data_IF_654405282386
#
_entry.id   IF_654405282386
#
_cell.length_a   1.000
_cell.length_b   1.000
_cell.length_c   1.000
_cell.angle_alpha   90.00
_cell.angle_beta   90.00
_cell.angle_gamma   90.00
#
_symmetry.space_group_name_H-M   'P 1'
#
loop_
_entity.id
_entity.type
_entity.pdbx_description
1 polymer ?
#
# COMPACT_ATOMS: atom_id res chain seq x y z
N UNK A 1 25.62 -15.18 0.47
CA UNK A 1 25.60 -15.14 -0.37
C UNK A 1 25.79 -13.50 -1.20
N UNK A 2 26.27 -13.10 -2.43
CA UNK A 2 25.61 -11.58 -2.88
C UNK A 2 24.52 -11.20 -3.48
N UNK A 3 24.23 -10.27 -3.05
CA UNK A 3 22.62 -9.74 -3.97
C UNK A 3 22.74 -8.43 -4.42
N UNK A 4 22.59 -7.55 -5.89
CA UNK A 4 22.39 -7.09 -5.74
C UNK A 4 21.49 -5.87 -5.68
N UNK A 5 21.26 -4.70 -5.00
CA UNK A 5 20.74 -4.04 -3.94
C UNK A 5 20.94 -2.39 -4.46
N UNK A 6 19.28 -1.59 -4.43
CA UNK A 6 18.86 -0.31 -4.27
C UNK A 6 19.10 0.28 -2.54
N UNK A 7 20.07 0.86 -2.23
CA UNK A 7 20.59 0.98 -1.11
C UNK A 7 20.34 2.89 -0.92
N UNK A 8 19.27 3.11 -0.25
CA UNK A 8 19.07 4.41 0.78
C UNK A 8 20.00 4.54 1.48
N UNK A 9 21.36 5.71 1.34
CA UNK A 9 22.36 5.64 2.53
C UNK A 9 22.24 7.17 3.10
N UNK A 10 21.36 7.44 2.93
CA UNK A 10 20.79 8.54 4.04
C UNK A 10 19.70 9.46 3.28
N UNK A 11 18.93 9.79 3.80
CA UNK A 11 17.20 10.81 3.38
C UNK A 11 18.23 11.85 2.39
N UNK A 12 17.10 12.37 1.31
CA UNK A 12 17.05 13.27 0.36
C UNK A 12 18.66 12.80 -0.62
N UNK A 13 19.08 11.50 -0.56
CA UNK A 13 20.18 11.72 -1.52
C UNK A 13 19.49 9.90 -2.50
N UNK A 14 19.39 10.20 -3.74
CA UNK A 14 19.29 8.83 -4.93
C UNK A 14 20.09 7.70 -4.10
N UNK A 15 19.24 6.86 -4.40
CA UNK A 15 19.31 5.52 -4.03
C UNK A 15 20.97 4.71 -5.31
N UNK A 16 21.78 4.26 -4.25
CA UNK A 16 22.58 3.52 -4.64
C UNK A 16 23.06 2.22 -5.42
N UNK A 17 23.36 1.58 -6.12
CA UNK A 17 23.27 -0.19 -6.80
C UNK A 17 24.23 -0.33 -6.07
N UNK A 18 24.29 -1.11 -5.37
CA UNK A 18 25.55 -2.06 -5.07
C UNK A 18 24.94 -3.46 -4.73
N UNK A 19 26.26 -3.98 -4.88
CA UNK A 19 26.47 -5.55 -4.49
C UNK A 19 26.73 -5.24 -2.98
N UNK A 20 25.30 -6.01 -2.19
CA UNK A 20 25.59 -6.52 -0.49
C UNK A 20 25.72 -7.99 -0.16
N UNK A 21 26.44 -8.10 0.85
CA UNK A 21 26.36 -9.72 1.63
C UNK A 21 24.74 -10.00 1.92
N UNK A 22 24.43 -10.97 1.62
CA UNK A 22 23.08 -11.43 2.23
C UNK A 22 23.77 -12.43 2.94
N UNK A 23 23.03 -12.73 4.33
CA UNK A 23 22.94 -14.03 4.94
C UNK A 23 22.11 -14.85 4.69
N UNK A 24 22.09 -16.04 4.76
CA UNK A 24 21.07 -16.91 4.74
C UNK A 24 20.02 -17.05 5.51
N UNK A 25 18.57 -17.74 5.31
CA UNK A 25 17.62 -17.76 5.98
C UNK A 25 17.46 -18.60 7.39
N UNK A 26 17.59 -17.65 8.78
CA UNK A 26 17.68 -18.67 9.71
C UNK A 26 16.39 -18.92 10.20
N UNK A 27 15.48 -20.08 11.80
CA UNK A 27 15.21 -20.49 11.84
C UNK A 27 13.46 -19.87 11.55
N UNK A 28 12.74 -19.66 11.29
CA UNK A 28 11.65 -19.24 11.16
C UNK A 28 11.51 -18.30 9.62
N UNK A 29 12.81 -18.26 9.06
CA UNK A 29 12.76 -17.34 7.98
C UNK A 29 12.89 -17.64 6.25
N UNK A 30 12.73 -17.09 5.75
CA UNK A 30 12.58 -18.05 4.50
C UNK A 30 13.67 -16.43 3.24
N UNK A 31 14.41 -17.00 2.53
CA UNK A 31 14.71 -16.15 1.56
C UNK A 31 13.76 -16.62 0.02
N UNK A 32 14.02 -15.16 -0.73
CA UNK A 32 13.04 -14.55 -1.47
C UNK A 32 14.17 -14.11 -2.41
N UNK A 33 13.84 -14.72 -3.77
CA UNK A 33 14.57 -14.00 -5.02
C UNK A 33 13.29 -13.34 -5.27
N UNK A 34 13.42 -11.51 -5.75
CA UNK A 34 12.36 -11.01 -6.27
C UNK A 34 12.81 -10.60 -7.85
N UNK A 35 11.38 -11.13 -7.94
CA UNK A 35 11.26 -11.32 -9.48
C UNK A 35 10.49 -9.51 -10.01
N UNK A 36 9.92 -8.97 -9.40
CA UNK A 36 9.42 -7.81 -9.58
C UNK A 36 9.11 -7.07 -8.03
N UNK A 37 9.29 -5.78 -8.38
CA UNK A 37 9.03 -4.92 -7.35
C UNK A 37 8.53 -3.56 -7.71
N UNK A 38 7.42 -2.98 -7.39
CA UNK A 38 6.68 -1.40 -7.42
C UNK A 38 7.19 -0.47 -6.57
N UNK A 39 7.43 0.66 -7.55
CA UNK A 39 7.97 1.71 -6.36
C UNK A 39 6.39 2.63 -5.63
N UNK A 40 6.70 2.81 -4.49
CA UNK A 40 5.84 3.84 -3.77
C UNK A 40 5.42 4.74 -3.09
N UNK A 41 4.91 5.23 -3.11
CA UNK A 41 5.00 7.21 -2.34
C UNK A 41 5.47 6.30 -0.83
N UNK A 42 5.46 5.72 -0.35
CA UNK A 42 5.55 5.37 1.18
C UNK A 42 7.76 5.21 1.00
N UNK A 43 7.80 4.54 -0.02
CA UNK A 43 8.84 4.84 -0.28
C UNK A 43 9.82 6.08 -0.50
N UNK A 44 9.29 6.67 -1.06
CA UNK A 44 9.31 8.18 -1.63
C UNK A 44 9.54 9.06 -0.14
N UNK A 45 8.19 8.73 0.43
CA UNK A 45 8.08 9.51 1.79
C UNK A 45 9.35 9.39 2.81
N UNK A 46 9.89 8.37 3.11
CA UNK A 46 11.06 7.34 3.46
C UNK A 46 12.22 7.86 3.14
N UNK A 47 12.24 8.17 1.76
CA UNK A 47 13.44 9.07 1.24
C UNK A 47 14.06 9.98 0.97
N UNK A 48 12.85 10.97 1.21
CA UNK A 48 12.33 12.43 1.20
C UNK A 48 12.43 12.85 2.60
N UNK A 49 12.73 11.83 3.46
CA UNK A 49 12.85 12.15 5.41
C UNK A 49 11.73 12.66 5.69
N UNK A 50 10.54 12.69 5.77
CA UNK A 50 9.76 12.37 6.40
C UNK A 50 9.23 11.84 6.87
N UNK A 51 9.57 10.42 7.27
CA UNK A 51 9.09 9.11 7.96
C UNK A 51 10.27 9.18 9.05
N UNK A 52 9.56 9.38 9.85
CA UNK A 52 10.06 9.37 11.52
C UNK A 52 10.39 8.04 12.09
N UNK A 53 10.05 6.97 11.09
CA UNK A 53 10.75 5.86 11.32
C UNK A 53 11.56 5.26 10.42
N UNK A 54 11.99 6.40 9.45
CA UNK A 54 12.85 5.86 8.04
C UNK A 54 14.04 5.99 8.98
N UNK A 55 14.96 4.52 8.45
CA UNK A 55 16.61 3.97 9.09
C UNK A 55 17.09 4.24 8.00
N UNK A 56 18.66 4.85 8.34
CA UNK A 56 19.69 4.68 6.97
C UNK A 56 20.93 3.92 7.47
N UNK A 57 21.30 3.53 6.78
CA UNK A 57 21.44 2.76 5.36
C UNK A 57 20.42 1.73 5.31
N UNK A 58 19.35 2.02 4.65
CA UNK A 58 18.91 0.35 4.04
C UNK A 58 18.41 0.06 2.66
N UNK A 59 17.63 -1.11 2.60
CA UNK A 59 16.91 -1.49 1.28
C UNK A 59 15.84 -1.18 1.41
N UNK A 60 15.45 -0.06 0.73
CA UNK A 60 14.20 0.22 0.50
C UNK A 60 13.18 -0.70 -0.16
N UNK A 61 11.74 -0.23 -0.65
CA UNK A 61 10.70 -1.23 -1.44
C UNK A 61 10.14 -2.60 -0.58
N UNK A 62 8.92 -2.40 -0.58
CA UNK A 62 7.62 -3.00 0.09
C UNK A 62 6.73 -3.69 -0.58
N UNK A 63 6.80 -3.51 -2.01
CA UNK A 63 5.84 -4.32 -2.93
C UNK A 63 6.26 -5.16 -3.99
N UNK A 64 7.14 -6.23 -3.54
CA UNK A 64 7.60 -7.38 -3.90
C UNK A 64 6.62 -8.44 -4.61
N UNK A 65 7.22 -9.53 -5.35
CA UNK A 65 7.06 -10.55 -5.63
C UNK A 65 7.74 -11.24 -6.45
N UNK A 66 8.13 -12.51 -5.58
CA UNK A 66 9.19 -13.42 -6.59
C UNK A 66 8.84 -14.91 -5.76
N UNK A 67 9.99 -15.37 -5.87
CA UNK A 67 10.02 -17.13 -5.97
C UNK A 67 11.06 -17.67 -4.41
N UNK A 68 10.06 -18.24 -3.93
CA UNK A 68 11.04 -18.96 -2.53
C UNK A 68 11.97 -19.45 -2.77
N UNK A 69 13.37 -19.06 -2.45
CA UNK A 69 14.79 -20.04 -2.74
C UNK A 69 15.18 -21.21 -1.77
N UNK A 70 14.89 -20.66 -0.78
CA UNK A 70 15.37 -21.77 0.73
C UNK A 70 14.64 -21.29 1.97
N UNK A 71 14.35 -21.92 2.32
CA UNK A 71 13.79 -22.06 4.09
C UNK A 71 14.47 -22.13 5.40
N UNK A 72 14.58 -21.68 6.12
CA UNK A 72 14.99 -21.97 7.41
C UNK A 72 14.18 -22.74 8.18
N UNK A 73 14.64 -23.42 9.05
CA UNK A 73 14.22 -24.69 10.32
C UNK A 73 13.61 -24.30 10.15
N UNK A 74 12.03 -25.14 10.62
CA UNK A 74 10.55 -25.02 11.39
C UNK A 74 9.61 -23.81 10.50
N UNK A 75 9.96 -23.71 9.31
CA UNK A 75 8.98 -22.84 7.99
C UNK A 75 8.23 -24.14 7.81
N UNK A 76 7.01 -24.10 7.61
CA UNK A 76 5.65 -25.20 7.23
C UNK A 76 5.16 -24.64 6.22
N UNK A 77 5.04 -23.03 6.16
CA UNK A 77 3.69 -22.67 5.20
C UNK A 77 4.20 -22.06 3.84
N UNK A 78 5.20 -21.96 3.38
CA UNK A 78 5.73 -21.58 2.10
C UNK A 78 7.39 -22.72 1.56
N UNK A 79 7.50 -23.41 0.93
CA UNK A 79 8.80 -24.18 0.35
C UNK A 79 9.53 -23.64 -0.81
N UNK A 80 10.28 -24.30 -1.25
CA UNK A 80 11.31 -23.70 -2.15
C UNK A 80 10.37 -23.80 -3.19
N UNK A 81 10.19 -22.90 -4.43
CA UNK A 81 9.78 -22.85 -5.82
C UNK A 81 8.57 -22.51 -5.34
N UNK A 82 8.02 -22.31 -4.34
CA UNK A 82 6.80 -21.13 -4.08
C UNK A 82 6.71 -20.00 -4.44
N UNK A 83 5.57 -19.03 -5.16
CA UNK A 83 5.78 -18.19 -5.26
C UNK A 83 5.04 -17.74 -4.18
N UNK A 84 5.00 -16.24 -3.87
CA UNK A 84 5.15 -15.40 -2.57
C UNK A 84 4.77 -14.01 -3.20
N UNK A 85 4.19 -13.13 -1.86
CA UNK A 85 4.03 -11.71 -2.15
C UNK A 85 4.67 -11.46 -0.69
N UNK A 86 5.84 -10.33 -0.42
CA UNK A 86 6.00 -10.14 0.79
C UNK A 86 5.29 -9.43 1.45
N UNK A 87 5.21 -9.23 2.74
CA UNK A 87 4.16 -8.39 3.52
C UNK A 87 4.49 -7.89 4.68
N UNK A 88 4.49 -6.07 4.62
CA UNK A 88 5.10 -5.48 5.24
C UNK A 88 3.93 -5.43 6.62
N UNK A 89 2.96 -5.92 6.60
CA UNK A 89 2.03 -6.06 7.44
C UNK A 89 2.26 -7.92 7.87
N UNK A 90 3.21 -8.55 8.97
CA UNK A 90 2.84 -9.68 9.31
C UNK A 90 1.36 -10.40 9.73
N UNK A 91 1.45 -11.60 9.17
CA UNK A 91 0.44 -12.24 10.25
C UNK A 91 0.67 -13.30 10.83
N UNK A 92 0.97 -13.06 12.27
CA UNK A 92 1.45 -14.50 13.00
C UNK A 92 0.30 -15.29 13.70
N UNK A 93 -1.31 -14.87 13.50
CA UNK A 93 -1.91 -15.55 14.30
C UNK A 93 -2.36 -15.73 15.51
N UNK A 94 -1.61 -15.67 16.22
CA UNK A 94 -1.39 -15.49 17.66
C UNK A 94 -1.23 -14.54 18.55
N UNK A 95 -0.97 -13.58 18.05
CA UNK A 95 -0.85 -11.98 18.93
C UNK A 95 -2.39 -11.54 18.73
N UNK A 96 -2.78 -10.59 20.19
CA UNK A 96 -4.07 -10.26 20.33
C UNK A 96 -4.57 -9.42 19.31
N UNK A 97 -3.94 -8.63 18.34
CA UNK A 97 -4.90 -8.05 17.12
C UNK A 97 -4.86 -8.94 16.18
N UNK A 98 -3.91 -10.25 15.88
CA UNK A 98 -4.41 -11.34 14.94
C UNK A 98 -5.83 -11.91 15.53
N UNK A 99 -5.35 -12.57 16.90
CA UNK A 99 -6.79 -13.00 17.23
C UNK A 99 -8.45 -11.93 17.71
N UNK A 100 -7.97 -10.98 17.75
CA UNK A 100 -9.16 -10.12 17.39
C UNK A 100 -9.97 -9.59 15.72
N UNK A 101 -9.13 -10.84 15.13
CA UNK A 101 -9.61 -10.24 13.80
C UNK A 101 -8.75 -9.36 12.98
N UNK A 102 -8.01 -8.45 13.34
CA UNK A 102 -7.35 -7.07 12.43
C UNK A 102 -5.95 -7.65 12.89
N UNK A 103 -5.75 -8.72 11.84
CA UNK A 103 -4.30 -9.15 11.73
C UNK A 103 -3.02 -8.30 11.16
N UNK A 104 -3.71 -7.13 10.18
CA UNK A 104 -3.23 -5.62 9.50
C UNK A 104 -2.34 -4.71 10.24
N UNK A 105 -2.55 -5.73 11.77
CA UNK A 105 -2.10 -4.92 12.72
C UNK A 105 -1.06 -5.73 14.07
N UNK A 106 -1.34 -7.01 13.27
CA UNK A 106 0.12 -7.88 13.77
C UNK A 106 1.06 -7.32 14.78
N UNK A 107 1.52 -7.80 16.07
CA UNK A 107 2.55 -7.68 16.87
C UNK A 107 3.98 -8.18 17.18
N UNK A 108 3.58 -9.37 15.94
CA UNK A 108 4.92 -10.42 16.23
C UNK A 108 6.12 -9.76 16.44
N UNK A 109 6.22 -9.10 15.46
CA UNK A 109 7.89 -8.50 15.05
C UNK A 109 7.79 -7.11 14.88
N UNK A 110 7.03 -6.70 15.61
CA UNK A 110 6.52 -4.97 15.45
C UNK A 110 8.19 -4.20 15.96
N UNK A 111 8.60 -4.77 17.32
CA UNK A 111 9.56 -4.08 18.02
C UNK A 111 10.53 -3.78 17.30
N UNK A 112 11.19 -4.99 16.47
CA UNK A 112 12.31 -5.31 15.47
C UNK A 112 12.50 -4.58 13.95
N UNK A 113 10.85 -4.85 13.76
CA UNK A 113 10.90 -4.63 12.17
C UNK A 113 10.99 -2.81 12.15
N UNK A 114 10.33 -2.22 13.03
CA UNK A 114 10.36 -1.08 13.08
C UNK A 114 11.58 -0.57 13.06
N UNK A 115 12.88 -0.94 13.41
CA UNK A 115 13.97 -1.08 13.83
C UNK A 115 15.00 -1.31 12.75
N UNK A 116 14.44 -1.73 11.19
CA UNK A 116 15.44 -2.51 9.95
C UNK A 116 15.71 -4.05 10.92
N UNK A 117 15.32 -4.44 11.61
CA UNK A 117 16.03 -5.82 11.85
C UNK A 117 14.94 -6.89 12.09
N UNK A 118 15.60 -8.16 11.73
CA UNK A 118 15.07 -9.55 12.01
C UNK A 118 14.18 -9.84 13.57
N UNK A 119 13.83 -11.08 13.48
CA UNK A 119 12.91 -11.36 14.97
C UNK A 119 14.21 -11.05 15.99
N UNK A 120 15.62 -12.14 15.72
CA UNK A 120 17.24 -11.76 16.72
C UNK A 120 17.35 -10.98 16.58
N UNK A 121 16.75 -9.86 16.51
CA UNK A 121 17.73 -8.07 16.22
C UNK A 121 19.17 -7.69 15.59
N UNK A 122 18.91 -8.65 14.21
CA UNK A 122 20.27 -8.25 13.62
C UNK A 122 19.88 -8.39 12.04
N UNK A 123 20.62 -7.73 11.29
CA UNK A 123 20.03 -7.74 9.79
C UNK A 123 20.45 -9.23 8.95
N UNK A 124 20.24 -8.95 8.03
CA UNK A 124 20.62 -10.20 7.09
C UNK A 124 21.61 -9.42 6.24
N UNK A 125 21.54 -8.22 5.67
CA UNK A 125 22.27 -7.37 4.95
C UNK A 125 23.48 -6.83 5.31
N UNK A 126 24.61 -6.69 4.82
CA UNK A 126 25.60 -5.76 4.95
C UNK A 126 26.61 -5.06 4.01
N UNK A 127 27.12 -3.94 3.87
CA UNK A 127 27.81 -3.95 3.08
C UNK A 127 29.65 -3.23 3.60
N UNK A 128 30.51 -3.67 3.37
CA UNK A 128 31.89 -3.58 3.39
C UNK A 128 32.19 -4.16 5.06
N UNK A 129 31.11 -4.68 5.83
CA UNK A 129 31.35 -4.39 7.55
C UNK A 129 30.43 -3.96 7.97
N UNK A 130 29.61 -2.96 7.35
CA UNK A 130 28.45 -2.03 7.58
C UNK A 130 26.95 -2.86 8.05
N UNK A 131 26.52 -2.83 8.84
CA UNK A 131 25.31 -3.36 8.61
C UNK A 131 24.15 -2.46 7.75
N UNK A 132 23.53 -3.29 6.88
CA UNK A 132 22.34 -2.63 6.32
C UNK A 132 21.15 -2.68 6.68
N UNK A 133 19.81 -1.95 6.87
CA UNK A 133 18.79 -2.27 7.69
C UNK A 133 17.41 -2.50 6.35
N UNK A 134 16.91 -3.83 6.97
CA UNK A 134 15.66 -3.60 6.46
C UNK A 134 14.54 -2.36 6.75
N UNK A 135 14.13 -2.59 5.39
CA UNK A 135 12.54 -1.28 5.25
C UNK A 135 11.10 -2.39 5.26
N UNK A 136 10.47 -2.04 6.13
CA UNK A 136 9.22 -2.63 6.44
C UNK A 136 9.25 -3.86 6.67
N UNK A 137 10.53 -4.87 6.96
CA UNK A 137 11.03 -6.22 6.88
C UNK A 137 10.55 -7.15 5.57
N UNK A 138 10.49 -6.18 4.72
CA UNK A 138 10.62 -6.53 2.99
C UNK A 138 11.83 -6.51 2.04
N UNK A 139 12.15 -5.28 1.74
CA UNK A 139 13.04 -4.89 0.93
C UNK A 139 13.14 -5.33 0.00
N UNK A 140 12.34 -4.79 -1.02
CA UNK A 140 12.41 -5.90 -2.06
C UNK A 140 12.93 -4.78 -3.24
N UNK A 141 13.82 -3.81 -2.91
CA UNK A 141 14.83 -2.97 -4.04
C UNK A 141 16.06 -3.75 -3.90
N UNK A 142 16.26 -5.53 -3.83
CA UNK A 142 17.09 -6.20 -4.46
C UNK A 142 16.93 -7.47 -4.87
N UNK A 143 17.57 -7.69 -5.97
CA UNK A 143 16.99 -9.48 -6.35
C UNK A 143 17.06 -10.40 -5.65
N UNK A 144 17.70 -10.13 -3.72
CA UNK A 144 17.18 -11.30 -3.02
C UNK A 144 16.98 -10.64 -1.45
N UNK A 145 16.03 -11.05 -0.76
CA UNK A 145 15.86 -10.38 0.29
C UNK A 145 15.60 -12.11 1.49
N UNK A 146 15.63 -11.73 2.70
CA UNK A 146 15.44 -12.54 3.37
C UNK A 146 14.23 -11.74 4.89
N UNK A 147 12.76 -12.64 4.57
CA UNK A 147 11.96 -12.38 5.97
C UNK A 147 11.08 -13.24 6.52
N UNK A 148 10.65 -13.11 7.57
CA UNK A 148 10.34 -14.34 8.69
C UNK A 148 8.95 -14.59 8.04
N UNK A 149 8.38 -15.82 7.86
CA UNK A 149 8.07 -16.71 7.55
C UNK A 149 6.21 -15.99 7.73
N UNK A 150 5.82 -15.57 8.57
CA UNK A 150 4.82 -14.78 9.23
C UNK A 150 4.81 -13.22 8.26
N UNK A 151 5.49 -13.33 7.58
CA UNK A 151 5.41 -11.74 6.74
C UNK A 151 5.48 -12.75 4.90
N UNK A 152 5.05 -13.46 4.51
CA UNK A 152 5.14 -14.04 3.17
C UNK A 152 3.72 -14.58 2.60
N UNK A 153 3.31 -13.93 1.79
CA UNK A 153 2.11 -14.62 1.18
C UNK A 153 1.95 -15.37 0.56
N UNK A 154 1.32 -16.55 0.33
CA UNK A 154 2.20 -17.41 -0.84
C UNK A 154 0.78 -17.19 -1.81
N UNK A 155 0.84 -17.71 -3.66
CA UNK A 155 0.26 -16.92 -4.29
C UNK A 155 0.46 -18.18 -5.23
N UNK A 156 -0.85 -18.17 -6.47
CA UNK A 156 -0.98 -19.04 -7.69
C UNK A 156 0.26 -18.70 -8.62
N UNK A 157 1.03 -19.43 -9.06
CA UNK A 157 2.65 -19.48 -9.63
C UNK A 157 2.09 -18.91 -11.17
N UNK A 158 0.96 -19.33 -11.62
CA UNK A 158 0.66 -18.55 -13.05
C UNK A 158 0.39 -16.74 -13.06
N UNK A 159 0.58 -16.47 -11.44
CA UNK A 159 -0.16 -15.19 -11.24
C UNK A 159 1.61 -13.91 -11.90
N UNK A 160 1.62 -12.96 -13.16
CA UNK A 160 2.96 -12.54 -13.50
C UNK A 160 3.56 -11.45 -12.24
N UNK A 161 4.62 -11.53 -12.20
CA UNK A 161 4.91 -10.92 -10.68
C UNK A 161 5.07 -9.24 -11.21
N UNK A 162 5.14 -9.04 -12.10
CA UNK A 162 5.02 -7.70 -12.67
C UNK A 162 4.22 -6.69 -11.93
N UNK A 163 2.39 -7.92 -11.92
CA UNK A 163 1.40 -7.25 -11.43
C UNK A 163 1.09 -7.50 -10.20
N UNK A 164 1.31 -8.94 -9.98
CA UNK A 164 1.29 -9.47 -8.06
C UNK A 164 1.93 -8.52 -7.29
N UNK A 165 3.06 -8.28 -7.55
CA UNK A 165 3.90 -7.04 -6.93
C UNK A 165 3.03 -5.51 -5.94
N UNK A 166 2.46 -5.60 -6.87
CA UNK A 166 1.63 -4.37 -7.02
C UNK A 166 0.23 -4.79 -5.37
N UNK A 167 0.11 -6.09 -5.60
CA UNK A 167 -0.65 -6.62 -4.37
C UNK A 167 -0.86 -6.27 -3.34
N UNK A 168 0.59 -6.48 -2.87
CA UNK A 168 1.00 -6.58 -1.64
C UNK A 168 0.94 -5.04 -0.62
N UNK A 169 0.45 -4.53 -1.37
CA UNK A 169 0.58 -2.99 -0.96
C UNK A 169 -0.96 -1.71 -1.75
N UNK A 170 -0.67 -1.53 -2.36
CA UNK A 170 -1.82 -0.16 -3.24
C UNK A 170 -2.78 -0.76 -3.31
N UNK A 171 -2.90 -2.18 -3.77
CA UNK A 171 -4.55 -2.71 -4.39
C UNK A 171 -5.26 -3.29 -2.92
N UNK A 172 -4.09 -3.98 -2.42
CA UNK A 172 -4.97 -4.49 -1.11
C UNK A 172 -5.17 -3.44 -0.28
N UNK A 173 -4.67 -2.27 -0.39
CA UNK A 173 -5.08 -1.29 0.81
C UNK A 173 -6.66 -0.89 -0.08
N UNK A 174 -6.64 -0.43 -1.14
CA UNK A 174 -7.64 0.32 -1.65
C UNK A 174 -8.66 -0.73 -1.76
N UNK A 175 -8.40 -1.79 -2.21
CA UNK A 175 -9.60 -2.52 -2.45
C UNK A 175 -10.56 -3.67 -0.95
N UNK A 176 -9.21 -3.11 0.12
CA UNK A 176 -9.67 -3.54 1.47
C UNK A 176 -10.24 -2.59 1.99
N UNK A 177 -9.98 -1.57 1.79
CA UNK A 177 -10.55 -0.33 2.79
C UNK A 177 -12.19 0.15 2.03
N UNK A 178 -12.40 -0.83 1.27
CA UNK A 178 -13.76 -0.74 0.65
C UNK A 178 -14.43 -1.59 0.77
N UNK A 179 -13.84 -2.81 0.97
CA UNK A 179 -14.45 -4.23 1.48
C UNK A 179 -14.66 -4.75 2.56
N UNK A 180 -13.23 -4.50 3.07
CA UNK A 180 -13.00 -5.23 5.06
C UNK A 180 -13.38 -3.83 5.82
N UNK A 181 -12.98 -2.75 5.31
CA UNK A 181 -12.99 -1.40 6.63
C UNK A 181 -14.23 -0.78 6.40
N UNK A 182 -14.77 -0.32 5.42
CA UNK A 182 -16.18 0.38 5.36
C UNK A 182 -17.28 -0.67 5.09
N UNK A 183 -16.95 -1.78 4.12
CA UNK A 183 -18.04 -2.99 4.28
C UNK A 183 -19.32 -1.80 3.30
N UNK A 184 -18.30 -1.32 1.85
CA UNK A 184 -19.48 -0.66 1.25
C UNK A 184 -20.36 -1.78 0.81
N UNK A 185 -21.62 -1.36 0.72
CA UNK A 185 -22.95 -2.13 0.52
C UNK A 185 -23.56 -1.62 -0.92
N UNK A 186 -24.10 -2.64 -1.88
CA UNK A 186 -24.91 -2.25 -3.02
C UNK A 186 -26.33 -1.44 -2.84
N UNK A 187 -25.75 0.06 -3.67
CA UNK A 187 -26.38 1.08 -3.37
C UNK A 187 -25.64 2.01 -2.99
N UNK A 188 -24.86 2.05 -2.03
CA UNK A 188 -23.97 3.23 -1.25
C UNK A 188 -23.58 3.87 -2.28
N UNK A 189 -23.34 5.26 -1.82
CA UNK A 189 -23.22 6.28 -2.99
C UNK A 189 -21.08 6.40 -2.14
N UNK A 190 -20.55 6.49 -3.00
CA UNK A 190 -19.02 6.80 -2.21
C UNK A 190 -18.36 7.88 -3.17
N UNK A 191 -17.47 8.88 -2.41
CA UNK A 191 -16.80 9.71 -2.52
C UNK A 191 -15.28 9.53 -2.51
N UNK A 192 -14.28 9.36 -3.17
CA UNK A 192 -12.92 9.03 -3.45
C UNK A 192 -12.30 9.83 -3.23
N UNK A 193 -11.24 10.76 -2.53
CA UNK A 193 -10.47 12.16 -2.72
C UNK A 193 -9.02 11.44 -3.16
N UNK A 194 -8.42 11.85 -4.28
CA UNK A 194 -7.01 11.67 -5.10
C UNK A 194 -7.13 10.42 -5.83
N UNK A 195 -7.27 10.38 -7.20
CA UNK A 195 -7.14 9.25 -8.18
C UNK A 195 -5.75 8.76 -8.60
N UNK A 196 -5.02 9.11 -7.80
CA UNK A 196 -3.38 8.11 -7.95
C UNK A 196 -4.00 6.14 -7.49
N UNK A 197 -3.04 5.69 -7.45
CA UNK A 197 -3.18 4.21 -7.19
C UNK A 197 -3.66 3.44 -6.37
N UNK A 198 -3.62 4.54 -5.56
CA UNK A 198 -4.96 3.99 -4.21
C UNK A 198 -6.21 4.10 -4.67
N UNK A 199 -6.30 5.15 -4.95
CA UNK A 199 -7.68 5.71 -5.30
C UNK A 199 -8.62 5.23 -6.42
N UNK A 200 -7.70 4.48 -6.66
CA UNK A 200 -8.16 3.91 -8.34
C UNK A 200 -8.48 2.38 -7.93
N UNK A 201 -7.65 1.78 -7.33
CA UNK A 201 -8.31 0.97 -6.27
C UNK A 201 -9.34 0.38 -5.93
N UNK A 202 -9.65 1.76 -4.89
CA UNK A 202 -10.66 2.02 -3.88
C UNK A 202 -11.96 2.45 -5.24
N UNK A 203 -11.76 3.01 -5.88
CA UNK A 203 -12.83 2.66 -7.15
C UNK A 203 -13.24 1.32 -7.73
N UNK A 204 -12.45 0.61 -7.74
CA UNK A 204 -12.73 -0.26 -8.24
C UNK A 204 -13.05 -1.55 -7.02
N UNK A 205 -12.66 -1.28 -5.98
CA UNK A 205 -13.42 -2.21 -4.74
C UNK A 205 -14.79 -1.69 -4.44
N UNK A 206 -15.16 -0.10 -4.99
CA UNK A 206 -16.86 0.21 -4.64
C UNK A 206 -17.36 -0.43 -5.84
N UNK A 207 -16.81 -0.41 -6.95
CA UNK A 207 -17.66 -0.96 -8.29
C UNK A 207 -17.85 -2.52 -7.88
N UNK A 208 -17.19 -3.39 -7.62
CA UNK A 208 -16.97 -4.53 -7.09
C UNK A 208 -18.16 -5.11 -5.88
N UNK A 209 -18.43 -3.66 -4.81
CA UNK A 209 -19.62 -3.87 -3.89
C UNK A 209 -20.46 -3.37 -4.46
N UNK A 210 -20.60 -3.12 -5.44
CA UNK A 210 -21.98 -2.44 -6.68
C UNK A 210 -22.32 -0.97 -5.68
N UNK A 211 -21.46 -0.44 -5.63
CA UNK A 211 -22.06 0.83 -4.96
C UNK A 211 -22.76 1.52 -6.29
N UNK A 212 -23.83 2.80 -5.66
CA UNK A 212 -24.92 3.16 -6.82
C UNK A 212 -23.29 4.26 -7.72
N UNK A 213 -23.46 5.37 -6.63
CA UNK A 213 -22.70 6.18 -7.25
C UNK A 213 -20.99 6.34 -6.37
N UNK A 214 -20.32 6.52 -7.26
CA UNK A 214 -18.71 6.82 -7.23
C UNK A 214 -17.79 7.71 -7.55
N UNK A 215 -18.14 8.39 -7.17
CA UNK A 215 -17.18 9.75 -7.24
C UNK A 215 -15.85 9.83 -7.45
N UNK A 216 -14.90 10.60 -8.25
CA UNK A 216 -14.00 10.36 -7.68
C UNK A 216 -13.70 12.46 -7.57
N UNK A 217 -12.60 12.53 -6.77
CA UNK A 217 -12.11 14.19 -6.92
C UNK A 217 -10.93 14.16 -6.30
N UNK A 218 -10.32 14.55 -7.86
CA UNK A 218 -8.85 14.70 -8.22
C UNK A 218 -8.90 16.65 -9.07
N UNK A 219 -7.58 16.96 -8.16
CA UNK A 219 -7.21 18.28 -9.09
C UNK A 219 -6.50 18.34 -10.40
N UNK A 220 -6.27 16.86 -11.13
CA UNK A 220 -5.43 16.99 -12.10
C UNK A 220 -6.29 15.86 -12.72
N UNK A 221 -7.23 16.96 -13.89
CA UNK A 221 -8.50 16.39 -15.05
C UNK A 221 -8.36 15.06 -15.66
N UNK A 222 -6.43 15.04 -15.58
CA UNK A 222 -5.87 13.99 -16.50
C UNK A 222 -6.43 12.72 -15.63
N UNK A 223 -6.55 12.44 -14.72
CA UNK A 223 -7.44 11.88 -14.01
C UNK A 223 -8.58 11.23 -14.13
N UNK A 224 -9.45 11.97 -15.10
CA UNK A 224 -10.85 11.74 -15.00
C UNK A 224 -11.04 10.52 -16.11
N UNK A 225 -9.96 10.18 -17.04
CA UNK A 225 -10.08 9.50 -17.92
C UNK A 225 -9.69 8.00 -17.14
N UNK A 226 -9.21 7.83 -16.27
CA UNK A 226 -8.53 6.80 -15.35
C UNK A 226 -9.49 6.25 -14.67
N UNK A 227 -10.17 7.51 -13.93
CA UNK A 227 -11.71 7.06 -13.28
C UNK A 227 -12.48 6.40 -13.92
N UNK A 228 -12.59 6.77 -15.22
CA UNK A 228 -13.58 6.41 -15.94
C UNK A 228 -12.94 4.67 -16.08
N UNK A 229 -12.11 4.64 -16.41
CA UNK A 229 -11.92 3.31 -16.44
C UNK A 229 -12.18 2.25 -15.69
N UNK A 230 -11.72 2.92 -14.62
CA UNK A 230 -11.76 1.66 -13.16
C UNK A 230 -13.06 2.01 -12.40
N UNK A 231 -14.32 2.39 -12.85
CA UNK A 231 -15.52 2.27 -12.62
C UNK A 231 -16.56 3.53 -11.55
N UNK A 232 -15.37 4.63 -11.59
CA UNK A 232 -15.89 6.15 -11.64
C UNK A 232 -16.91 6.74 -12.49
N UNK A 233 -18.25 6.96 -11.77
CA UNK A 233 -19.59 7.40 -12.38
C UNK A 233 -19.46 9.09 -12.41
N UNK A 234 -18.75 9.73 -11.87
CA UNK A 234 -18.98 11.40 -11.46
C UNK A 234 -17.27 11.26 -11.15
N UNK A 235 -16.77 12.87 -12.14
CA UNK A 235 -15.36 13.33 -11.76
C UNK A 235 -15.90 14.82 -11.46
N UNK A 236 -15.21 15.22 -10.18
CA UNK A 236 -15.41 16.68 -9.88
C UNK A 236 -14.02 16.96 -9.42
N UNK A 237 -13.40 17.85 -10.11
CA UNK A 237 -12.28 18.90 -9.98
C UNK A 237 -12.27 19.75 -9.35
N UNK A 238 -11.82 20.40 -8.06
CA UNK A 238 -12.40 21.06 -7.03
C UNK A 238 -11.74 22.46 -7.57
N UNK A 239 -11.01 22.52 -8.28
CA UNK A 239 -10.49 23.83 -9.20
C UNK A 239 -11.78 24.19 -10.02
N UNK A 240 -12.76 24.00 -10.41
CA UNK A 240 -13.65 24.03 -11.42
C UNK A 240 -15.01 24.09 -10.32
N UNK A 241 -15.29 23.94 -9.24
CA UNK A 241 -16.14 24.50 -8.33
C UNK A 241 -15.79 25.50 -8.06
N UNK A 242 -16.73 26.37 -8.50
CA UNK A 242 -16.63 27.98 -8.20
C UNK A 242 -17.28 28.13 -6.80
N UNK A 243 -16.78 26.90 -5.60
CA UNK A 243 -17.20 27.70 -4.03
C UNK A 243 -16.83 26.77 -3.07
N UNK A 244 -17.99 25.98 -1.92
CA UNK A 244 -17.41 24.88 -1.28
C UNK A 244 -17.65 23.38 -2.39
N UNK A 245 -16.73 23.07 -2.49
CA UNK A 245 -16.40 21.34 -2.52
C UNK A 245 -17.56 20.83 -1.69
N UNK A 246 -17.12 20.36 -0.46
CA UNK A 246 -18.12 20.32 0.54
C UNK A 246 -19.18 20.59 0.31
N UNK A 247 -20.12 21.75 -0.25
CA UNK A 247 -21.32 21.78 -0.03
C UNK A 247 -21.85 21.03 -1.30
N UNK A 248 -20.92 21.14 -2.39
CA UNK A 248 -20.99 20.44 -4.19
C UNK A 248 -21.42 19.03 -3.84
N UNK A 249 -19.96 18.46 -2.73
CA UNK A 249 -20.44 16.73 -2.80
C UNK A 249 -21.53 16.63 -1.98
N UNK A 250 -22.09 17.16 -1.21
CA UNK A 250 -23.55 16.86 -0.41
C UNK A 250 -24.36 16.85 -1.27
N UNK A 251 -24.79 18.35 -1.98
CA UNK A 251 -25.73 18.33 -2.80
C UNK A 251 -25.42 17.14 -4.19
N UNK A 252 -24.34 16.65 -4.55
CA UNK A 252 -24.38 15.47 -5.78
C UNK A 252 -24.87 14.53 -5.39
N UNK A 253 -24.78 14.06 -4.17
CA UNK A 253 -24.68 12.67 -3.00
C UNK A 253 -26.47 12.78 -2.35
N UNK A 254 -27.08 14.19 -2.77
CA UNK A 254 -28.51 14.09 -1.79
C UNK A 254 -28.01 13.75 -0.26
N UNK A 255 -27.44 14.52 0.02
CA UNK A 255 -27.03 14.53 1.90
C UNK A 255 -25.70 14.51 2.25
N UNK A 256 -25.42 13.87 1.60
CA UNK A 256 -23.74 13.47 1.65
C UNK A 256 -23.98 11.87 1.44
N UNK A 257 -22.35 11.16 1.25
CA UNK A 257 -22.23 9.96 0.68
C UNK A 257 -21.75 9.47 2.00
N UNK A 258 -22.33 8.04 1.93
CA UNK A 258 -22.29 6.65 3.19
C UNK A 258 -21.40 5.99 3.39
N UNK A 259 -20.03 6.57 2.25
CA UNK A 259 -18.64 6.22 2.64
C UNK A 259 -17.82 7.36 1.72
N UNK A 260 -16.86 8.26 2.44
CA UNK A 260 -16.10 8.79 2.09
C UNK A 260 -14.57 8.07 2.10
N UNK A 261 -13.30 8.28 1.20
CA UNK A 261 -12.24 7.69 0.95
C UNK A 261 -11.47 8.91 0.93
N UNK A 262 -10.15 9.25 2.00
CA UNK A 262 -8.70 9.85 1.35
C UNK A 262 -7.95 9.32 1.04
N UNK A 263 -7.18 9.37 -0.15
CA UNK A 263 -6.28 8.83 -0.81
C UNK A 263 -5.27 9.82 -0.76
N UNK A 264 -5.63 11.08 -0.32
CA UNK A 264 -4.36 12.32 -0.48
C UNK A 264 -3.21 12.26 0.60
N UNK A 265 -3.43 11.97 1.80
CA UNK A 265 -2.65 12.35 3.01
C UNK A 265 -2.44 13.79 2.89
N UNK A 266 -3.34 14.74 2.77
CA UNK A 266 -4.05 15.95 2.93
C UNK A 266 -4.99 15.92 4.22
N UNK A 267 -4.34 16.85 5.11
CA UNK A 267 -5.24 17.02 6.51
C UNK A 267 -6.37 17.58 6.20
N UNK A 268 -6.58 18.76 5.08
CA UNK A 268 -7.78 19.42 5.04
C UNK A 268 -8.15 18.54 4.06
N UNK A 269 -8.23 18.01 2.77
CA UNK A 269 -8.58 17.22 2.49
C UNK A 269 -9.17 15.77 3.52
N UNK A 270 -8.76 15.45 4.74
CA UNK A 270 -9.18 14.44 5.59
C UNK A 270 -10.09 14.73 5.66
N UNK A 271 -10.58 16.09 6.30
CA UNK A 271 -11.34 16.80 6.87
C UNK A 271 -12.44 17.01 6.23
N UNK A 272 -12.58 17.60 4.66
CA UNK A 272 -13.40 17.87 3.21
C UNK A 272 -14.12 16.56 3.33
N UNK A 273 -13.51 15.40 3.12
CA UNK A 273 -13.84 13.99 3.24
C UNK A 273 -14.79 13.56 4.16
N UNK A 274 -14.23 13.85 5.55
CA UNK A 274 -15.05 13.65 7.07
C UNK A 274 -16.77 14.79 6.68
N UNK A 275 -16.55 15.77 6.34
CA UNK A 275 -17.63 16.85 5.89
C UNK A 275 -18.95 16.37 4.91
N UNK A 276 -18.23 16.06 3.90
CA UNK A 276 -18.87 15.15 2.62
C UNK A 276 -19.89 14.32 2.72
N UNK A 277 -19.30 13.30 3.60
CA UNK A 277 -20.63 11.88 4.70
C UNK A 277 -21.27 12.64 4.93
N UNK A 278 -22.91 11.81 4.59
CA UNK A 278 -23.62 11.78 5.22
C UNK A 278 -24.26 12.29 6.67
N UNK A 279 -24.87 13.17 6.54
CA UNK A 279 -24.91 13.39 8.60
C UNK A 279 -26.17 12.83 9.16
N UNK A 280 -25.42 11.94 10.07
CA UNK A 280 -26.45 11.19 10.68
C UNK A 280 -25.43 9.72 10.38
N UNK A 281 -24.86 8.81 9.88
CA UNK A 281 -24.31 7.67 9.87
C UNK A 281 -23.15 7.66 8.91
N UNK A 282 -22.92 8.56 7.79
CA UNK A 282 -21.74 8.41 6.83
C UNK A 282 -20.28 8.50 7.77
N UNK A 283 -19.66 7.38 6.97
CA UNK A 283 -18.49 7.35 7.47
C UNK A 283 -17.57 7.43 6.03
N UNK A 284 -16.30 8.36 6.89
CA UNK A 284 -14.61 8.88 6.14
C UNK A 284 -13.61 7.96 6.37
N UNK A 285 -13.10 7.32 5.63
CA UNK A 285 -11.99 6.04 5.86
C UNK A 285 -10.86 7.11 5.61
N UNK A 286 -9.91 7.06 6.41
CA UNK A 286 -8.53 7.77 5.88
C UNK A 286 -7.51 6.45 5.78
N UNK A 287 -7.42 6.92 4.05
CA UNK A 287 -5.95 5.84 4.01
C UNK A 287 -4.83 6.63 3.55
N UNK A 288 -4.71 8.01 3.37
CA UNK A 288 -3.25 8.55 3.04
C UNK A 288 -2.35 8.85 4.06
N UNK A 289 -1.01 8.49 3.90
CA UNK A 289 -0.11 8.87 4.91
C UNK A 289 0.02 10.33 5.22
N UNK A 290 -0.03 11.17 5.86
CA UNK A 290 0.24 12.73 6.10
C UNK A 290 1.60 12.47 7.05
N UNK A 291 2.47 13.94 6.35
CA UNK A 291 3.98 13.90 7.41
C UNK A 291 3.75 13.92 8.63
N UNK A 292 5.07 13.28 9.45
CA UNK A 292 4.89 13.36 10.76
C UNK A 292 4.64 14.46 11.60
N UNK A 293 3.54 14.30 12.31
CA UNK A 293 3.57 15.86 13.20
C UNK A 293 2.37 16.62 12.82
N UNK A 294 1.58 16.14 11.77
CA UNK A 294 0.04 16.85 11.10
C UNK A 294 -1.13 16.07 11.64
N UNK A 295 -1.67 17.13 12.02
CA UNK A 295 -3.25 16.78 13.00
C UNK A 295 -4.27 16.72 12.39
N UNK A 296 -5.07 16.02 12.15
CA UNK A 296 -6.71 16.75 11.86
C UNK A 296 -7.02 17.25 12.41
N UNK A 297 -8.39 18.30 12.53
CA UNK A 297 -8.86 18.26 13.28
C UNK A 297 -10.58 19.09 12.61
N UNK A 298 -11.59 18.81 13.35
CA UNK A 298 -13.02 19.07 12.92
C UNK A 298 -13.63 19.64 13.51
N UNK A 299 -15.34 20.31 13.68
CA UNK A 299 -15.78 21.16 14.84
C UNK A 299 -16.72 19.36 15.07
N UNK A 300 -16.69 19.86 16.77
CA UNK A 300 -17.09 18.13 17.56
C UNK A 300 -18.47 17.80 17.12
N UNK A 301 -19.67 19.01 16.77
CA UNK A 301 -20.58 18.91 15.75
C UNK A 301 -20.94 18.11 14.94
N UNK A 302 -19.75 17.92 13.80
CA UNK A 302 -20.01 16.79 12.90
C UNK A 302 -19.90 15.50 13.62
N UNK A 303 -19.30 15.25 14.62
CA UNK A 303 -19.11 13.45 14.87
C UNK A 303 -20.61 13.61 15.97
N UNK A 304 -20.88 14.31 16.86
CA UNK A 304 -22.31 14.49 17.78
C UNK A 304 -23.44 13.94 16.65
N UNK A 305 -23.24 14.42 15.36
CA UNK A 305 -24.03 14.14 14.43
C UNK A 305 -24.47 13.29 13.83
N UNK A 306 -23.51 11.93 13.96
CA UNK A 306 -23.36 11.01 13.75
C UNK A 306 -21.95 10.65 12.35
N UNK A 307 -22.03 11.64 11.88
CA UNK A 307 -20.49 10.96 11.07
C UNK A 307 -19.33 10.42 11.72
N UNK A 308 -18.76 9.67 11.08
CA UNK A 308 -17.82 8.36 11.86
C UNK A 308 -16.50 8.84 10.67
N UNK A 309 -15.70 9.01 12.06
CA UNK A 309 -13.93 9.08 11.34
C UNK A 309 -13.17 7.95 11.41
N UNK A 310 -12.76 7.46 10.12
CA UNK A 310 -12.30 5.84 10.63
C UNK A 310 -10.83 5.85 9.95
N UNK A 311 -9.74 5.24 9.96
CA UNK A 311 -8.62 4.96 9.61
C UNK A 311 -8.54 3.63 9.03
N UNK A 312 -7.66 2.95 7.49
CA UNK A 312 -7.36 1.69 8.05
C UNK A 312 -5.71 1.40 7.45
N UNK A 313 -5.43 0.58 7.96
CA UNK A 313 -3.85 0.54 7.47
C UNK A 313 -4.12 -0.84 6.71
N UNK A 314 -3.02 -0.93 5.22
CA UNK A 314 -3.53 -2.30 4.61
C UNK A 314 -4.92 -2.63 4.22
N UNK A 315 -5.97 -1.51 4.25
CA UNK A 315 -7.19 -2.20 3.89
C UNK A 315 -7.90 -2.95 4.37
N UNK A 316 -7.84 -3.14 6.40
CA UNK A 316 -8.25 -3.97 7.32
C UNK A 316 -7.73 -5.61 6.51
N UNK A 317 -6.90 -5.86 5.86
CA UNK A 317 -6.73 -7.36 5.19
C UNK A 317 -5.90 -8.19 6.52
N UNK A 318 -6.45 -9.59 6.06
CA UNK A 318 -5.71 -10.14 6.39
C UNK A 318 -4.39 -10.70 5.56
N UNK A 319 -3.14 -10.32 5.87
CA UNK A 319 -2.06 -10.35 4.90
C UNK A 319 -2.31 -11.56 4.23
N UNK A 320 -1.50 -12.82 5.12
CA UNK A 320 -1.30 -14.21 4.22
C UNK A 320 -2.65 -14.85 3.89
N UNK A 321 -3.49 -14.60 4.04
CA UNK A 321 -5.36 -14.87 3.35
C UNK A 321 -5.77 -14.74 2.83
N UNK A 322 -5.62 -12.70 2.35
CA UNK A 322 -6.71 -11.88 1.81
C UNK A 322 -6.06 -11.60 0.72
N UNK A 323 -4.59 -11.61 0.63
CA UNK A 323 -3.66 -11.13 -0.70
C UNK A 323 -3.68 -12.37 -1.60
N UNK A 324 -3.86 -13.76 -1.05
CA UNK A 324 -3.86 -14.75 -2.44
C UNK A 324 -5.25 -14.58 -3.21
N UNK A 325 -6.37 -14.33 -2.48
CA UNK A 325 -7.53 -13.70 -3.15
C UNK A 325 -7.94 -12.89 -4.27
N UNK A 326 -7.03 -11.74 -3.30
CA UNK A 326 -6.98 -10.57 -4.25
C UNK A 326 -6.16 -10.20 -5.79
N UNK A 327 -4.83 -11.47 -5.62
CA UNK A 327 -4.47 -12.13 -6.73
C UNK A 327 -5.51 -12.93 -7.39
N UNK A 328 -6.63 -13.98 -6.84
CA UNK A 328 -7.62 -14.34 -7.69
C UNK A 328 -8.17 -13.50 -8.10
N UNK A 329 -9.14 -12.52 -7.92
CA UNK A 329 -9.35 -12.00 -8.40
C UNK A 329 -8.79 -11.11 -9.63
N UNK A 330 -7.75 -10.67 -9.21
CA UNK A 330 -6.71 -10.12 -10.45
C UNK A 330 -6.63 -11.19 -11.57
N UNK A 331 -6.74 -12.69 -11.64
CA UNK A 331 -6.70 -13.78 -12.29
C UNK A 331 -7.80 -13.77 -13.01
N UNK A 332 -8.88 -13.61 -12.27
CA UNK A 332 -9.75 -14.30 -12.87
C UNK A 332 -10.51 -12.75 -13.82
N UNK A 333 -9.91 -11.66 -13.44
CA UNK A 333 -10.59 -10.13 -14.29
C UNK A 333 -11.60 -9.23 -13.49
N UNK A 334 -12.10 -10.00 -12.23
CA UNK A 334 -12.65 -9.14 -11.42
C UNK A 334 -12.22 -7.74 -11.14
N UNK A 335 -10.77 -7.50 -11.23
CA UNK A 335 -10.58 -5.85 -10.77
C UNK A 335 -9.07 -6.08 -12.36
N UNK A 336 -8.29 -5.10 -12.23
CA UNK A 336 -7.62 -4.73 -13.52
C UNK A 336 -6.28 -3.93 -12.35
N UNK A 337 -5.01 -4.55 -13.01
CA UNK A 337 -4.34 -3.92 -12.67
C UNK A 337 -3.30 -3.71 -13.57
N UNK A 338 -2.72 -4.15 -14.55
CA UNK A 338 -1.73 -4.45 -15.54
C UNK A 338 -2.11 -3.04 -16.52
N UNK A 339 -2.97 -2.03 -16.90
CA UNK A 339 -3.29 -1.00 -16.78
C UNK A 339 -2.72 0.07 -15.95
N UNK A 340 -2.36 0.02 -14.92
CA UNK A 340 -1.86 0.93 -13.46
C UNK A 340 -0.39 0.79 -13.86
N UNK A 341 0.05 0.26 -14.66
CA UNK A 341 1.69 -0.16 -14.81
C UNK A 341 2.17 0.89 -16.15
N UNK A 342 2.15 1.97 -15.62
CA UNK A 342 2.81 2.95 -16.62
C UNK A 342 4.17 2.92 -17.33
N UNK A 343 4.51 2.13 -16.51
CA UNK A 343 6.37 2.52 -16.49
C UNK A 343 7.07 1.03 -16.13
N UNK A 344 7.63 0.51 -16.81
CA UNK A 344 8.44 -1.11 -16.15
C UNK A 344 10.02 -0.32 -16.26
N UNK A 345 10.78 -0.66 -15.30
CA UNK A 345 12.15 -0.48 -15.34
C UNK A 345 13.19 -1.53 -15.01
N UNK A 346 14.58 -1.12 -14.92
CA UNK A 346 15.52 -2.05 -14.23
C UNK A 346 15.74 -1.64 -13.20
N UNK A 347 16.49 -2.40 -12.06
CA UNK A 347 16.98 -1.55 -10.94
C UNK A 347 17.79 -0.69 -10.94
N UNK A 348 18.69 -0.18 -12.12
CA UNK A 348 19.68 0.43 -12.33
C UNK A 348 18.82 1.70 -12.67
N UNK A 349 17.40 1.75 -13.11
CA UNK A 349 16.42 2.63 -13.53
C UNK A 349 16.04 3.42 -12.22
N UNK A 350 15.82 2.74 -11.03
CA UNK A 350 14.88 3.00 -10.10
C UNK A 350 14.70 4.35 -9.68
N UNK A 351 15.82 4.97 -9.09
CA UNK A 351 15.65 6.35 -9.53
C UNK A 351 15.11 7.26 -10.18
N UNK A 352 14.90 7.08 -11.56
CA UNK A 352 13.85 7.52 -12.84
C UNK A 352 12.34 7.07 -12.23
N UNK A 353 12.41 6.26 -11.57
CA UNK A 353 10.94 5.90 -11.14
C UNK A 353 10.45 6.68 -10.56
N UNK A 354 11.07 6.96 -9.15
CA UNK A 354 11.27 8.22 -8.36
C UNK A 354 11.08 9.22 -9.01
N UNK A 355 11.48 10.23 -9.60
CA UNK A 355 11.43 10.83 -10.61
C UNK A 355 9.91 11.09 -11.60
N UNK A 356 9.35 10.12 -12.00
CA UNK A 356 8.29 9.91 -12.71
C UNK A 356 7.43 10.21 -11.45
N UNK A 357 7.41 9.91 -10.30
CA UNK A 357 6.81 9.68 -9.35
C UNK A 357 6.21 10.86 -8.84
N UNK A 358 7.07 11.65 -8.74
CA UNK A 358 7.34 13.20 -8.01
C UNK A 358 7.12 14.51 -9.29
N UNK A 359 6.95 13.99 -10.34
CA UNK A 359 6.36 14.59 -11.49
C UNK A 359 5.02 14.15 -11.88
N UNK A 360 4.21 13.03 -11.25
CA UNK A 360 2.88 12.89 -11.39
C UNK A 360 2.83 12.01 -12.70
N UNK A 361 3.70 12.07 -13.40
CA UNK A 361 3.97 11.36 -14.60
C UNK A 361 3.15 9.57 -14.32
N UNK A 362 4.10 9.24 -13.52
CA UNK A 362 3.34 7.17 -13.25
C UNK A 362 2.12 7.19 -12.28
N UNK A 363 1.32 6.67 -13.02
CA UNK A 363 0.29 5.67 -11.79
C UNK A 363 1.53 4.66 -10.79
N UNK A 364 1.55 4.16 -11.84
CA UNK A 364 2.81 2.97 -10.94
C UNK A 364 3.99 2.58 -11.99
N UNK A 365 5.23 2.89 -11.09
CA UNK A 365 6.43 2.27 -12.04
C UNK A 365 6.80 1.17 -11.12
N UNK A 366 6.72 -0.77 -11.91
CA UNK A 366 7.68 -1.24 -11.64
C UNK A 366 9.16 -1.86 -11.89
N UNK A 367 9.95 -2.04 -11.27
CA UNK A 367 11.40 -2.65 -11.39
C UNK A 367 10.62 -4.09 -11.34
N UNK A 368 11.70 -4.52 -12.80
CA UNK A 368 11.88 -6.40 -13.12
C UNK A 368 12.84 -6.78 -12.62
N UNK A 369 13.42 -7.60 -12.14
CA UNK A 369 14.55 -7.98 -12.02
C UNK A 369 15.16 -8.92 -12.88
#
# INVERSE_FOLDING_TARGET
MKTRAAVAFGAKKPLEIVELDLEGPKAGEVLVEIMATGICHTDAYTLDGFDSEGIFPSVLGHEGAGVVREVGAGVMSVKSGDHVIPLYTPECRQCKSCLSGKTNLCTAIRATQGKGLMPDGTSRFSYKGQTIFHYMGCSTFSNFTVLPEIAVAKIRKDAPFSSACYIGCGVTTGVGAVTNTAKVQPGDNVIIFGLGGIGLNVLQGARMAGAKMIVGVDINSNREEWGKKFGMTHFVNPKDVGGDIVAHLVALTDGGAEFTFDCTGNTIVMRQALEACHRGWGTSIIIGVAEAGKEISTRPFQLVTGRNWRGTAFGGAKGRTDVPKIVDLYMDGTIEIDAMITHVLTLDEINKGFDLMHAGESIRSVVVY
#
